data_IF_634196494976
#
_entry.id   IF_634196494976
#
_cell.length_a   1.000
_cell.length_b   1.000
_cell.length_c   1.000
_cell.angle_alpha   90.00
_cell.angle_beta   90.00
_cell.angle_gamma   90.00
#
_symmetry.space_group_name_H-M   'P 1'
#
loop_
_entity.id
_entity.type
_entity.pdbx_description
1 polymer ?
#
# COMPACT_ATOMS: atom_id res chain seq x y z
N UNK A 1 -37.17 2.98 0.82
CA UNK A 1 -36.94 4.45 0.88
C UNK A 1 -36.15 4.21 2.15
N UNK A 2 -35.03 4.78 2.31
CA UNK A 2 -34.41 5.10 3.86
C UNK A 2 -33.85 6.75 3.75
N UNK A 3 -34.44 7.63 4.39
CA UNK A 3 -34.26 8.78 4.40
C UNK A 3 -32.49 8.50 5.05
N UNK A 4 -31.88 9.88 3.89
CA UNK A 4 -30.67 9.78 4.39
C UNK A 4 -30.80 10.89 5.45
N UNK A 5 -30.27 10.75 6.48
CA UNK A 5 -29.78 11.86 7.75
C UNK A 5 -29.12 12.56 7.16
N UNK A 6 -29.51 14.22 7.59
CA UNK A 6 -29.00 15.51 6.94
C UNK A 6 -27.71 15.16 7.62
N UNK A 7 -26.62 15.95 7.25
CA UNK A 7 -25.37 16.49 8.19
C UNK A 7 -26.08 17.05 9.29
N UNK A 8 -25.61 17.35 10.42
CA UNK A 8 -25.63 18.64 11.48
C UNK A 8 -24.97 20.04 11.05
N UNK A 9 -26.58 20.92 10.96
CA UNK A 9 -26.01 22.17 11.03
C UNK A 9 -25.12 23.17 12.10
N UNK A 10 -24.26 23.82 11.57
CA UNK A 10 -23.61 24.00 12.06
C UNK A 10 -23.42 26.09 12.38
N UNK A 11 -24.30 26.12 13.23
CA UNK A 11 -24.85 27.50 13.79
C UNK A 11 -23.15 27.97 14.16
N UNK A 12 -22.90 29.41 13.05
CA UNK A 12 -21.70 30.23 13.07
C UNK A 12 -22.36 31.18 13.59
N UNK A 13 -21.96 31.26 15.00
CA UNK A 13 -21.97 32.92 15.85
C UNK A 13 -20.41 33.47 15.73
N UNK A 14 -20.80 34.79 14.94
CA UNK A 14 -20.11 35.69 15.14
C UNK A 14 -19.12 36.13 16.00
N UNK A 15 -18.23 35.76 16.65
CA UNK A 15 -17.12 35.92 17.65
C UNK A 15 -16.94 34.59 18.70
N UNK A 16 -16.75 33.60 18.33
CA UNK A 16 -15.57 32.69 18.93
C UNK A 16 -15.20 31.91 18.33
N UNK A 17 -13.90 31.53 18.37
CA UNK A 17 -13.26 31.03 17.14
C UNK A 17 -12.93 29.62 17.61
N UNK A 18 -13.84 28.68 17.98
CA UNK A 18 -13.75 27.43 18.13
C UNK A 18 -12.54 26.44 17.42
N UNK A 19 -11.21 26.54 18.38
CA UNK A 19 -10.16 26.32 17.79
C UNK A 19 -9.48 24.73 17.89
N UNK A 20 -10.77 23.80 18.08
CA UNK A 20 -10.72 22.42 18.63
C UNK A 20 -10.96 21.84 17.54
N UNK A 21 -10.25 21.04 16.76
CA UNK A 21 -10.94 20.02 15.71
C UNK A 21 -11.71 19.07 16.30
N UNK A 22 -12.80 18.81 15.80
CA UNK A 22 -13.97 17.85 16.37
C UNK A 22 -13.74 16.87 16.19
N UNK A 23 -13.52 16.30 17.32
CA UNK A 23 -13.35 14.51 17.80
C UNK A 23 -13.52 13.45 16.65
N UNK A 24 -14.66 13.56 16.05
CA UNK A 24 -15.09 12.87 14.96
C UNK A 24 -14.28 13.28 13.52
N UNK A 25 -13.29 14.02 13.84
CA UNK A 25 -13.01 14.84 12.51
C UNK A 25 -11.54 15.22 12.24
N UNK A 26 -10.61 14.93 11.29
CA UNK A 26 -9.70 15.71 10.35
C UNK A 26 -8.94 16.76 10.23
N UNK A 27 -8.57 17.99 10.69
CA UNK A 27 -8.01 19.05 10.20
C UNK A 27 -7.22 18.92 8.62
N UNK A 28 -7.89 19.68 7.91
CA UNK A 28 -6.75 19.88 6.58
C UNK A 28 -6.32 21.33 6.39
N UNK A 29 -7.00 22.55 6.57
CA UNK A 29 -6.83 23.74 6.49
C UNK A 29 -8.01 24.65 7.02
N UNK A 30 -7.91 26.08 6.43
CA UNK A 30 -8.74 26.94 6.46
C UNK A 30 -9.27 27.39 5.06
N UNK A 31 -10.20 27.83 4.91
CA UNK A 31 -10.84 28.20 3.64
C UNK A 31 -11.42 29.71 4.59
N UNK A 32 -12.49 30.21 4.46
CA UNK A 32 -13.17 31.53 4.93
C UNK A 32 -13.41 30.91 6.88
N UNK A 33 -13.81 29.27 6.94
CA UNK A 33 -13.77 28.65 7.80
C UNK A 33 -12.87 27.57 8.48
N UNK A 34 -12.73 26.72 9.23
CA UNK A 34 -11.66 25.79 9.34
C UNK A 34 -12.82 24.75 8.84
N UNK A 35 -11.60 23.86 7.75
CA UNK A 35 -12.16 22.55 6.55
C UNK A 35 -11.87 21.34 7.62
N UNK A 36 -12.57 20.51 7.67
CA UNK A 36 -12.62 19.19 8.35
C UNK A 36 -12.86 18.20 7.02
N UNK A 37 -12.27 16.66 7.52
CA UNK A 37 -12.74 15.72 6.78
C UNK A 37 -13.39 14.70 7.91
N UNK A 38 -14.79 14.31 7.77
CA UNK A 38 -15.26 13.96 8.71
C UNK A 38 -14.29 12.08 8.75
N UNK A 39 -14.39 11.63 10.21
CA UNK A 39 -13.66 10.71 10.20
C UNK A 39 -14.62 9.15 9.23
N UNK A 40 -16.06 9.15 9.58
CA UNK A 40 -17.08 8.65 9.16
C UNK A 40 -17.06 8.38 7.67
N UNK A 41 -16.45 9.26 7.32
CA UNK A 41 -16.39 9.32 5.18
C UNK A 41 -14.79 9.53 4.68
N UNK A 42 -14.10 9.51 5.83
CA UNK A 42 -12.91 8.89 5.33
C UNK A 42 -12.55 7.56 4.67
N UNK A 43 -13.03 6.83 4.42
CA UNK A 43 -13.38 5.68 3.81
C UNK A 43 -13.56 6.27 1.81
N UNK A 44 -14.14 7.42 1.96
CA UNK A 44 -14.30 7.92 0.42
C UNK A 44 -13.22 8.44 0.26
N UNK A 45 -12.36 7.10 -0.76
CA UNK A 45 -10.66 7.81 -1.04
C UNK A 45 -10.61 9.19 -1.81
N UNK A 46 -9.45 9.78 -1.72
CA UNK A 46 -9.30 10.73 -1.97
C UNK A 46 -8.19 11.48 -2.64
N UNK A 47 -7.45 12.64 -3.63
CA UNK A 47 -6.86 12.79 -4.67
C UNK A 47 -5.77 14.20 -3.85
N UNK A 48 -5.24 14.18 -3.42
CA UNK A 48 -4.23 15.08 -3.30
C UNK A 48 -3.09 15.38 -4.57
N UNK A 49 -3.00 16.71 -4.69
CA UNK A 49 -3.06 17.13 -6.51
C UNK A 49 -2.70 18.31 -6.43
N UNK A 50 -0.66 18.61 -6.74
CA UNK A 50 -0.38 19.92 -6.94
C UNK A 50 1.15 19.98 -8.03
N UNK A 51 1.87 20.75 -7.84
CA UNK A 51 3.40 21.12 -8.98
C UNK A 51 3.97 20.67 -7.43
N UNK A 52 5.07 20.24 -8.14
CA UNK A 52 6.58 20.02 -7.10
C UNK A 52 6.74 21.64 -6.45
N UNK A 53 6.65 21.31 -4.92
CA UNK A 53 6.74 22.25 -3.79
C UNK A 53 5.61 22.58 -3.39
N UNK A 54 4.67 22.36 -3.83
CA UNK A 54 3.28 23.20 -3.69
C UNK A 54 2.45 22.78 -2.02
N UNK A 55 2.92 21.61 -1.35
CA UNK A 55 3.00 21.65 -0.05
C UNK A 55 2.42 20.21 0.07
N UNK A 56 2.56 19.29 -0.97
CA UNK A 56 2.04 18.16 -1.43
C UNK A 56 2.25 16.96 0.27
N UNK A 57 4.03 16.98 0.27
CA UNK A 57 4.07 16.26 1.70
C UNK A 57 3.54 16.77 2.93
N UNK A 58 3.52 18.33 2.93
CA UNK A 58 3.21 18.92 4.33
C UNK A 58 1.61 18.34 4.45
N UNK A 59 1.13 18.50 3.26
CA UNK A 59 -0.45 17.89 3.66
C UNK A 59 -0.58 16.62 4.33
N UNK A 60 0.20 15.75 3.42
CA UNK A 60 0.18 14.37 3.89
C UNK A 60 0.96 14.31 5.78
N UNK A 61 1.86 14.46 5.92
CA UNK A 61 2.16 14.76 7.18
C UNK A 61 0.88 15.34 8.00
N UNK A 62 0.43 16.38 7.64
CA UNK A 62 -0.40 17.02 8.81
C UNK A 62 -1.40 15.68 8.62
N UNK A 63 -2.32 15.48 7.54
CA UNK A 63 -3.25 14.58 7.10
C UNK A 63 -2.97 13.31 8.07
N UNK A 64 -1.32 12.74 8.17
CA UNK A 64 -1.20 11.21 8.79
C UNK A 64 -0.87 11.79 10.27
N UNK A 65 -0.48 12.62 11.16
CA UNK A 65 -0.09 13.10 12.30
C UNK A 65 -1.89 12.94 12.98
N UNK A 66 -2.72 13.74 12.31
CA UNK A 66 -4.06 13.83 12.69
C UNK A 66 -5.09 12.98 12.34
N UNK A 67 -5.16 11.46 11.74
CA UNK A 67 -5.54 10.41 12.04
C UNK A 67 -4.90 9.79 13.01
N UNK A 68 -3.26 9.52 13.08
CA UNK A 68 -3.02 9.13 14.54
C UNK A 68 -3.76 9.38 15.56
N UNK A 69 -3.53 10.87 15.62
CA UNK A 69 -4.29 11.55 16.86
C UNK A 69 -5.68 10.97 17.16
N UNK A 70 -6.31 10.66 16.25
CA UNK A 70 -7.78 9.58 16.58
C UNK A 70 -7.80 8.18 16.02
N UNK A 71 -6.68 7.57 16.76
CA UNK A 71 -6.34 5.98 16.75
C UNK A 71 -6.53 5.31 15.64
N UNK A 72 -6.43 6.06 14.38
CA UNK A 72 -6.16 5.68 13.06
C UNK A 72 -4.83 5.09 12.30
N UNK A 73 -4.54 3.95 12.30
CA UNK A 73 -3.20 3.50 12.07
C UNK A 73 -3.33 4.21 9.74
N UNK A 74 -2.17 5.09 10.29
CA UNK A 74 -1.84 5.70 8.44
C UNK A 74 -0.55 4.73 8.22
N UNK A 75 -0.62 4.12 7.07
CA UNK A 75 0.44 3.63 6.13
C UNK A 75 0.81 4.76 4.96
N UNK A 76 2.24 5.13 4.65
CA UNK A 76 2.87 5.64 3.62
C UNK A 76 4.03 5.17 2.93
N UNK A 77 3.42 5.10 1.63
CA UNK A 77 4.83 4.82 0.94
C UNK A 77 5.59 6.33 0.58
N UNK A 78 6.72 6.41 1.14
CA UNK A 78 7.73 7.54 1.69
C UNK A 78 9.00 7.21 0.65
N UNK A 79 8.56 8.04 -0.76
CA UNK A 79 10.15 8.22 -1.52
C UNK A 79 10.79 9.06 -1.47
N UNK A 80 10.62 10.02 -0.77
CA UNK A 80 11.75 10.94 -1.02
C UNK A 80 12.15 11.23 0.63
N UNK A 81 11.78 10.83 1.22
CA UNK A 81 12.57 10.73 2.89
C UNK A 81 12.04 11.71 3.70
N UNK A 82 10.76 12.54 3.21
CA UNK A 82 10.38 13.51 3.98
C UNK A 82 9.42 12.91 5.21
N UNK A 83 8.90 12.09 5.66
CA UNK A 83 8.21 11.59 6.21
C UNK A 83 8.45 10.98 7.63
N UNK A 84 10.13 10.29 7.45
CA UNK A 84 10.66 9.71 8.33
C UNK A 84 11.24 10.65 9.95
N UNK A 85 10.83 12.12 9.72
CA UNK A 85 10.82 13.01 10.94
C UNK A 85 10.06 12.87 11.60
N UNK A 86 8.52 12.06 11.26
CA UNK A 86 7.41 12.12 11.90
C UNK A 86 7.98 11.59 13.25
N UNK A 87 8.50 10.46 13.71
CA UNK A 87 9.02 9.96 14.86
C UNK A 87 9.27 10.90 15.73
N UNK A 88 10.02 12.09 15.51
CA UNK A 88 10.57 13.20 16.61
C UNK A 88 9.39 14.28 16.50
N UNK A 89 9.72 14.95 18.28
CA UNK A 89 9.24 15.97 18.10
C UNK A 89 9.40 17.38 17.26
N UNK A 90 8.62 17.72 16.15
CA UNK A 90 9.00 18.94 15.67
C UNK A 90 9.78 19.84 16.12
N UNK A 91 10.20 20.80 15.53
CA UNK A 91 11.22 21.93 16.15
C UNK A 91 10.03 23.30 15.81
N UNK A 92 10.06 24.36 16.37
CA UNK A 92 9.26 25.76 15.91
C UNK A 92 10.37 26.37 14.92
N UNK A 93 9.32 26.71 14.19
CA UNK A 93 10.16 27.96 12.66
C UNK A 93 9.11 28.88 12.38
N UNK A 94 9.93 30.01 12.90
CA UNK A 94 9.03 31.17 12.84
C UNK A 94 8.37 31.13 11.54
N UNK A 95 8.38 30.63 10.34
CA UNK A 95 7.49 30.77 9.15
C UNK A 95 6.18 29.49 9.55
N UNK A 96 5.96 28.58 10.16
CA UNK A 96 5.11 27.26 10.13
C UNK A 96 4.39 28.26 11.24
N UNK A 97 4.60 28.91 12.50
CA UNK A 97 4.49 29.66 13.66
C UNK A 97 3.49 30.65 12.94
N UNK A 98 4.05 31.31 11.98
CA UNK A 98 3.27 32.56 11.40
C UNK A 98 2.19 32.19 10.93
N UNK A 99 2.05 31.05 10.14
CA UNK A 99 1.32 30.35 9.38
C UNK A 99 -0.22 29.45 10.11
N UNK A 100 0.27 29.12 10.95
CA UNK A 100 -0.50 28.29 12.71
C UNK A 100 -1.51 29.81 13.03
N UNK A 101 -0.29 31.16 13.28
CA UNK A 101 -1.45 32.09 13.83
C UNK A 101 -2.07 32.96 13.05
N UNK A 102 -1.98 32.56 11.61
CA UNK A 102 -2.65 33.39 10.74
C UNK A 102 -4.26 32.32 10.30
N UNK A 103 -3.84 31.02 10.27
CA UNK A 103 -5.20 30.09 10.39
C UNK A 103 -5.91 29.92 11.76
N UNK A 104 -5.69 30.65 13.09
CA UNK A 104 -5.83 29.84 14.10
C UNK A 104 -5.42 28.21 14.54
N UNK A 105 -4.57 28.30 13.87
CA UNK A 105 -4.24 26.26 14.52
C UNK A 105 -3.13 26.56 15.15
N UNK A 106 -3.07 25.84 16.46
CA UNK A 106 -2.72 25.45 17.52
C UNK A 106 -1.24 24.50 17.18
N UNK A 107 0.15 24.87 17.25
CA UNK A 107 0.82 23.60 16.89
C UNK A 107 1.66 23.01 18.05
N UNK A 108 1.22 21.67 18.06
CA UNK A 108 1.75 21.08 19.16
C UNK A 108 2.81 20.26 18.59
N UNK A 109 3.94 20.90 18.88
CA UNK A 109 5.15 19.60 18.38
C UNK A 109 5.87 18.48 18.65
N UNK A 110 4.75 17.12 18.73
CA UNK A 110 4.82 15.77 19.47
C UNK A 110 5.55 15.21 18.23
N UNK A 111 6.17 14.15 18.83
CA UNK A 111 6.18 12.85 17.92
C UNK A 111 5.53 11.83 17.63
N UNK A 112 5.13 10.80 17.09
CA UNK A 112 4.69 9.97 16.63
C UNK A 112 5.03 8.62 16.59
N UNK A 113 4.13 7.48 17.30
CA UNK A 113 4.37 6.35 17.05
C UNK A 113 4.62 5.87 15.59
N UNK A 114 5.64 5.51 15.26
CA UNK A 114 6.48 5.11 13.36
C UNK A 114 6.84 3.87 13.50
N UNK A 115 6.77 2.69 12.76
CA UNK A 115 6.91 2.16 12.05
C UNK A 115 7.76 2.41 10.67
N UNK A 116 9.21 2.25 10.74
CA UNK A 116 9.63 1.79 9.52
C UNK A 116 9.91 0.51 8.64
N UNK A 117 9.20 0.20 7.55
CA UNK A 117 9.24 -0.59 6.72
C UNK A 117 9.99 -0.43 5.54
N UNK A 118 10.76 -1.52 4.99
CA UNK A 118 11.81 -1.64 3.48
C UNK A 118 11.69 -2.95 3.44
N UNK A 119 11.64 -2.93 1.85
CA UNK A 119 11.52 -4.40 1.25
C UNK A 119 12.94 -5.06 1.07
N UNK A 120 14.12 -3.99 1.35
CA UNK A 120 15.38 -4.83 1.07
C UNK A 120 15.79 -4.58 2.44
N UNK A 121 15.40 -4.00 3.55
CA UNK A 121 15.43 -4.21 5.10
C UNK A 121 16.70 -3.12 5.61
N UNK A 122 17.36 -2.82 5.06
CA UNK A 122 18.16 -1.80 5.49
C UNK A 122 18.02 -0.71 6.13
N UNK A 123 17.04 0.08 6.18
CA UNK A 123 16.41 1.35 6.98
C UNK A 123 15.39 1.02 8.10
N UNK A 124 15.06 -0.38 7.54
CA UNK A 124 13.34 -0.73 8.15
C UNK A 124 13.14 -2.13 8.72
N UNK A 125 12.05 -2.19 9.20
CA UNK A 125 11.86 -3.98 9.31
C UNK A 125 11.38 -4.52 7.91
N UNK A 126 12.34 -5.53 7.36
CA UNK A 126 12.00 -6.13 6.25
C UNK A 126 10.12 -6.46 5.87
N UNK A 127 9.79 -5.79 4.43
CA UNK A 127 8.94 -6.18 4.48
C UNK A 127 9.03 -7.84 3.01
N UNK A 128 8.07 -8.29 2.78
CA UNK A 128 7.71 -9.91 2.43
C UNK A 128 6.63 -10.49 2.18
N UNK A 129 6.77 -11.15 0.90
CA UNK A 129 5.73 -11.99 0.61
C UNK A 129 6.47 -13.12 0.06
N UNK A 130 5.41 -14.24 0.26
CA UNK A 130 6.03 -15.75 -0.75
C UNK A 130 5.34 -15.68 -2.06
N UNK A 131 6.37 -15.97 -2.75
CA UNK A 131 5.40 -16.50 -4.25
C UNK A 131 4.15 -16.60 -4.93
N UNK A 132 3.60 -18.05 -3.50
CA UNK A 132 2.34 -18.23 -3.15
C UNK A 132 1.32 -17.49 -3.09
N UNK A 133 1.86 -16.79 -1.93
CA UNK A 133 0.50 -15.15 -1.82
C UNK A 133 0.27 -14.23 -2.99
N UNK A 134 1.56 -13.76 -3.63
CA UNK A 134 1.53 -13.07 -4.52
C UNK A 134 1.03 -13.42 -6.03
N UNK A 135 0.91 -15.46 -6.15
CA UNK A 135 -0.16 -15.61 -6.97
C UNK A 135 0.71 -15.32 -8.75
N UNK A 136 -0.08 -16.06 -9.16
CA UNK A 136 0.44 -16.05 -10.62
C UNK A 136 0.04 -14.81 -11.85
N UNK A 137 -1.11 -13.63 -11.19
CA UNK A 137 -1.26 -12.30 -11.85
C UNK A 137 -0.38 -11.54 -11.62
N UNK A 138 0.32 -11.16 -10.33
CA UNK A 138 0.80 -10.20 -10.11
C UNK A 138 2.30 -10.75 -10.18
N UNK A 139 2.80 -11.77 -10.54
CA UNK A 139 4.08 -12.55 -10.94
C UNK A 139 3.68 -11.91 -12.16
N UNK A 140 3.01 -12.38 -13.18
CA UNK A 140 3.17 -12.05 -14.65
C UNK A 140 3.13 -10.84 -14.63
N UNK A 141 2.48 -9.84 -13.99
CA UNK A 141 2.76 -8.42 -14.34
C UNK A 141 4.35 -7.82 -13.86
N UNK A 142 4.30 -8.46 -13.02
CA UNK A 142 6.04 -8.03 -12.03
C UNK A 142 7.02 -8.41 -13.52
N UNK A 143 7.10 -9.53 -14.21
CA UNK A 143 7.85 -9.89 -15.09
C UNK A 143 7.51 -10.12 -16.40
N UNK A 144 6.51 -8.42 -16.46
CA UNK A 144 5.91 -8.36 -18.10
C UNK A 144 5.52 -9.76 -18.86
N UNK A 145 5.26 -11.08 -18.40
CA UNK A 145 4.37 -11.88 -18.70
C UNK A 145 3.60 -11.52 -19.83
N UNK A 146 3.60 -12.35 -21.22
CA UNK A 146 2.77 -11.99 -21.71
C UNK A 146 1.22 -13.36 -21.90
N UNK A 147 0.31 -13.13 -22.36
CA UNK A 147 -1.50 -13.63 -22.11
C UNK A 147 -0.68 -15.53 -21.69
N UNK A 148 0.10 -15.69 -22.94
CA UNK A 148 0.72 -17.13 -22.82
C UNK A 148 1.50 -17.93 -22.27
N UNK A 149 2.47 -17.02 -21.54
CA UNK A 149 3.11 -17.16 -20.43
C UNK A 149 2.57 -16.91 -19.25
N UNK A 150 1.71 -15.95 -18.94
CA UNK A 150 1.00 -15.67 -18.20
C UNK A 150 -0.42 -17.35 -17.50
N UNK A 151 -1.12 -17.63 -18.59
CA UNK A 151 -1.23 -18.86 -18.79
C UNK A 151 -0.90 -20.21 -18.21
N UNK A 152 0.42 -20.37 -18.44
CA UNK A 152 1.30 -21.22 -18.19
C UNK A 152 1.97 -21.14 -16.68
N UNK A 153 1.64 -19.57 -16.26
CA UNK A 153 2.12 -19.75 -15.07
C UNK A 153 1.11 -19.74 -14.40
N UNK A 154 -0.50 -19.92 -14.47
CA UNK A 154 -1.62 -20.16 -13.67
C UNK A 154 -1.63 -21.74 -13.58
N UNK A 155 -1.51 -22.24 -14.51
CA UNK A 155 -1.36 -23.49 -14.88
C UNK A 155 -0.43 -24.19 -13.93
N UNK A 156 0.77 -23.71 -13.79
CA UNK A 156 1.64 -23.92 -12.78
C UNK A 156 1.19 -24.10 -11.35
N UNK A 157 0.45 -22.59 -11.14
CA UNK A 157 -0.30 -22.49 -9.40
C UNK A 157 -1.29 -23.63 -9.45
N UNK A 158 -1.81 -23.33 -10.60
CA UNK A 158 -3.18 -24.14 -9.99
C UNK A 158 -2.26 -26.25 -9.82
N UNK A 159 -1.24 -26.59 -10.55
CA UNK A 159 -0.66 -27.61 -9.66
C UNK A 159 -0.53 -27.49 -8.78
N UNK A 160 0.46 -26.52 -8.16
CA UNK A 160 1.06 -26.07 -6.82
C UNK A 160 0.04 -26.14 -6.05
N UNK A 161 -1.28 -26.03 -5.85
CA UNK A 161 -2.20 -25.83 -4.90
C UNK A 161 -2.52 -27.14 -4.94
N UNK A 162 -2.74 -28.47 -5.42
CA UNK A 162 -3.42 -29.43 -5.67
C UNK A 162 -2.19 -30.49 -5.36
N UNK A 163 -0.87 -29.80 -5.42
CA UNK A 163 0.27 -30.31 -4.92
C UNK A 163 0.56 -29.80 -3.27
N UNK A 164 0.12 -29.00 -3.10
CA UNK A 164 -0.04 -28.39 -1.14
C UNK A 164 -0.88 -29.30 -0.59
N UNK A 165 -2.35 -29.56 -1.13
CA UNK A 165 -3.15 -30.39 -0.86
C UNK A 165 -2.95 -31.74 -0.66
N UNK A 166 -2.12 -32.00 -0.87
CA UNK A 166 -1.41 -33.98 -1.05
C UNK A 166 -0.04 -33.73 0.02
N UNK A 167 0.58 -33.15 -0.12
CA UNK A 167 1.70 -32.78 0.46
C UNK A 167 1.43 -31.41 1.44
N UNK A 168 1.52 -31.64 2.54
CA UNK A 168 1.96 -30.66 3.29
C UNK A 168 3.11 -29.94 3.33
N UNK A 169 4.78 -30.35 2.87
CA UNK A 169 5.82 -30.16 3.23
C UNK A 169 6.10 -29.55 1.60
N UNK A 170 4.97 -28.93 0.86
CA UNK A 170 5.20 -28.42 -0.79
C UNK A 170 5.24 -26.94 -0.24
N UNK A 171 6.17 -25.99 -0.32
CA UNK A 171 6.33 -24.75 -0.25
C UNK A 171 6.52 -23.85 -1.51
N UNK A 172 6.38 -22.86 -1.89
CA UNK A 172 6.53 -21.78 -2.80
C UNK A 172 6.62 -20.54 -1.94
N UNK A 173 7.51 -20.40 -1.82
CA UNK A 173 8.07 -19.16 -0.87
C UNK A 173 8.58 -18.17 -1.32
N UNK A 174 10.06 -19.01 -2.28
CA UNK A 174 10.92 -18.09 -3.31
C UNK A 174 11.06 -18.27 -4.59
N UNK A 175 11.59 -17.35 -5.27
CA UNK A 175 12.53 -17.23 -6.47
C UNK A 175 12.84 -18.62 -6.95
N UNK A 176 13.67 -19.11 -5.83
CA UNK A 176 14.44 -20.35 -5.98
C UNK A 176 13.41 -21.46 -6.38
N UNK A 177 12.45 -21.89 -5.23
CA UNK A 177 11.35 -22.97 -4.92
C UNK A 177 10.81 -22.58 -7.06
N UNK A 178 10.17 -21.35 -7.33
CA UNK A 178 9.40 -21.03 -8.16
C UNK A 178 10.11 -21.46 -9.80
N UNK A 179 11.34 -21.94 -9.62
CA UNK A 179 12.48 -21.81 -10.53
C UNK A 179 12.35 -23.78 -10.78
N UNK A 180 12.67 -24.10 -9.46
CA UNK A 180 12.64 -25.65 -9.55
C UNK A 180 11.28 -25.89 -9.63
N UNK A 181 10.57 -25.11 -9.21
CA UNK A 181 8.68 -25.92 -9.80
C UNK A 181 8.62 -26.13 -11.26
N UNK A 182 8.79 -25.15 -12.05
CA UNK A 182 9.23 -24.79 -13.15
C UNK A 182 9.80 -25.98 -14.40
N UNK A 183 11.00 -26.21 -13.59
CA UNK A 183 11.98 -27.00 -13.99
C UNK A 183 11.00 -28.30 -14.06
N UNK A 184 10.69 -29.16 -12.80
CA UNK A 184 9.98 -29.92 -12.52
C UNK A 184 8.80 -30.48 -13.48
N UNK A 185 8.23 -29.10 -13.50
CA UNK A 185 6.76 -29.15 -15.17
C UNK A 185 7.15 -29.02 -16.01
N UNK A 186 8.62 -28.74 -16.11
CA UNK A 186 8.58 -28.92 -18.11
C UNK A 186 9.33 -30.14 -18.19
N UNK A 187 9.99 -30.96 -17.15
CA UNK A 187 10.46 -32.53 -17.22
C UNK A 187 9.02 -33.26 -17.22
N UNK A 188 7.90 -33.10 -16.88
CA UNK A 188 6.68 -33.62 -16.88
C UNK A 188 5.78 -33.12 -17.87
N UNK A 189 5.89 -32.42 -18.91
CA UNK A 189 4.61 -31.30 -19.97
C UNK A 189 4.07 -32.08 -20.32
N UNK A 190 4.66 -33.12 -20.75
CA UNK A 190 3.67 -34.38 -21.79
C UNK A 190 2.83 -34.91 -21.19
N UNK A 191 3.09 -35.49 -19.54
CA UNK A 191 1.95 -36.25 -18.66
C UNK A 191 0.97 -34.92 -18.47
N UNK A 192 1.25 -33.90 -18.09
CA UNK A 192 0.59 -32.79 -17.59
C UNK A 192 -0.64 -31.78 -18.76
N UNK A 193 -0.06 -31.88 -20.20
CA UNK A 193 -0.38 -31.52 -20.90
C UNK A 193 -1.97 -31.80 -21.43
N UNK A 194 -2.49 -33.56 -21.28
CA UNK A 194 -3.44 -33.65 -20.78
C UNK A 194 -4.45 -33.35 -20.32
N UNK A 195 -4.32 -32.71 -18.96
CA UNK A 195 -4.95 -32.79 -17.84
C UNK A 195 -5.28 -31.18 -17.92
N UNK A 196 -4.52 -30.31 -17.93
CA UNK A 196 -4.33 -28.79 -17.98
C UNK A 196 -4.28 -27.80 -18.45
N UNK A 197 -4.00 -28.35 -19.66
CA UNK A 197 -3.34 -27.85 -21.56
C UNK A 197 -2.00 -27.85 -21.02
N UNK A 198 -1.68 -26.91 -22.68
CA UNK A 198 -0.73 -27.04 -23.09
C UNK A 198 0.37 -26.37 -22.31
N UNK A 199 1.50 -26.93 -21.52
CA UNK A 199 2.47 -26.26 -21.11
C UNK A 199 3.62 -26.68 -21.77
N UNK A 200 3.79 -25.23 -22.41
CA UNK A 200 5.05 -25.03 -23.53
C UNK A 200 6.81 -24.79 -22.73
N UNK A 201 7.60 -26.34 -22.98
CA UNK A 201 9.11 -25.86 -22.55
C UNK A 201 9.79 -24.58 -23.28
N UNK A 202 8.79 -23.88 -23.99
CA UNK A 202 9.56 -22.46 -24.19
C UNK A 202 8.79 -21.19 -23.73
N UNK A 203 7.56 -21.90 -22.76
CA UNK A 203 6.68 -20.51 -22.67
C UNK A 203 7.81 -20.17 -20.96
N UNK A 204 8.15 -21.98 -20.42
CA UNK A 204 8.83 -22.08 -19.27
C UNK A 204 10.25 -21.07 -19.52
N UNK A 205 11.03 -21.51 -20.71
CA UNK A 205 12.21 -21.15 -20.40
C UNK A 205 12.44 -19.64 -20.42
N UNK A 206 11.25 -18.86 -21.03
CA UNK A 206 11.16 -17.18 -20.95
C UNK A 206 10.96 -17.13 -19.61
N UNK A 207 9.90 -17.82 -18.58
CA UNK A 207 9.69 -17.39 -17.22
C UNK A 207 10.98 -17.44 -16.66
N UNK A 208 11.62 -18.15 -16.68
CA UNK A 208 12.82 -18.58 -16.39
C UNK A 208 14.22 -17.45 -16.34
N UNK A 209 13.56 -16.89 -17.63
CA UNK A 209 14.80 -16.10 -18.16
C UNK A 209 14.14 -14.56 -17.34
N UNK A 210 13.26 -14.39 -17.19
CA UNK A 210 12.35 -13.33 -16.33
C UNK A 210 12.61 -13.24 -14.34
N UNK A 211 12.91 -14.61 -14.16
CA UNK A 211 12.55 -14.42 -12.86
C UNK A 211 14.48 -14.41 -12.27
N UNK A 212 15.08 -14.77 -13.25
CA UNK A 212 16.88 -14.48 -13.29
C UNK A 212 17.03 -12.82 -13.48
N UNK A 213 16.50 -12.36 -14.43
CA UNK A 213 16.06 -10.76 -14.14
C UNK A 213 16.08 -10.37 -13.07
N UNK A 214 14.86 -10.41 -12.39
CA UNK A 214 13.72 -10.20 -11.02
C UNK A 214 15.03 -10.83 -9.67
N UNK A 215 15.77 -11.48 -10.02
CA UNK A 215 16.62 -12.01 -8.84
C UNK A 215 18.07 -10.74 -9.08
N UNK A 216 18.20 -10.63 -9.89
CA UNK A 216 19.34 -9.29 -10.07
C UNK A 216 18.75 -7.98 -10.09
N UNK A 217 17.72 -7.83 -10.39
CA UNK A 217 16.98 -6.24 -9.53
C UNK A 217 16.61 -6.77 -7.71
N UNK A 218 17.27 -7.31 -7.14
CA UNK A 218 17.12 -7.73 -6.03
C UNK A 218 15.68 -8.17 -5.53
N UNK A 219 14.94 -9.24 -6.11
CA UNK A 219 13.83 -10.13 -5.95
C UNK A 219 13.92 -10.79 -4.40
N UNK A 220 15.38 -11.40 -4.21
CA UNK A 220 15.46 -12.03 -3.44
C UNK A 220 15.61 -11.68 -2.11
N UNK A 221 15.35 -10.61 -2.06
CA UNK A 221 15.10 -9.44 -0.88
C UNK A 221 13.58 -9.44 -0.32
N UNK A 222 12.42 -9.78 -1.31
CA UNK A 222 11.26 -9.21 -1.17
C UNK A 222 10.37 -10.76 -1.12
N UNK A 223 11.02 -11.76 -1.59
CA UNK A 223 10.16 -12.87 -1.75
C UNK A 223 10.74 -14.16 -0.70
N UNK A 224 10.06 -14.01 0.63
CA UNK A 224 10.59 -15.10 1.58
C UNK A 224 9.53 -15.06 2.68
N UNK A 225 9.96 -15.67 3.52
CA UNK A 225 9.56 -15.62 4.91
C UNK A 225 10.11 -14.73 6.55
N UNK A 226 9.31 -14.18 7.08
CA UNK A 226 7.87 -14.54 7.57
C UNK A 226 7.19 -13.19 6.34
N UNK A 227 6.80 -13.96 5.60
CA UNK A 227 5.65 -12.65 4.62
C UNK A 227 4.69 -11.26 5.76
N UNK A 228 4.57 -10.40 5.09
CA UNK A 228 3.63 -9.35 6.05
C UNK A 228 2.74 -9.51 6.44
N UNK A 229 2.27 -9.15 7.70
CA UNK A 229 0.93 -9.80 8.03
C UNK A 229 0.64 -8.35 8.25
N UNK A 230 -0.55 -8.16 7.64
CA UNK A 230 -1.34 -6.67 7.50
C UNK A 230 -1.77 -6.21 8.52
N UNK A 231 -2.23 -7.06 9.80
CA UNK A 231 -2.71 -6.74 11.22
C UNK A 231 -1.28 -6.02 11.70
N UNK A 232 0.02 -6.46 11.70
CA UNK A 232 0.90 -5.31 11.85
C UNK A 232 0.77 -3.98 11.59
N UNK A 233 0.58 -3.95 10.80
CA UNK A 233 0.06 -2.28 9.95
C UNK A 233 -1.38 -1.67 10.19
N UNK A 234 -1.98 -1.93 11.48
CA UNK A 234 -3.23 -2.05 11.78
C UNK A 234 -3.37 -1.46 13.74
N UNK A 235 -2.25 -1.60 13.98
CA UNK A 235 -1.64 -1.34 15.48
C UNK A 235 -1.69 0.37 15.97
N UNK A 236 -2.02 0.26 17.00
CA UNK A 236 -2.43 1.38 17.96
C UNK A 236 -0.90 1.58 19.07
N UNK A 237 -1.17 2.99 19.54
CA UNK A 237 0.05 2.98 20.75
C UNK A 237 -0.98 3.53 21.50
N UNK A 238 -1.60 3.55 22.59
CA UNK A 238 -2.13 4.19 23.68
C UNK A 238 -3.50 4.80 22.77
N UNK A 239 -3.28 6.39 22.60
CA UNK A 239 -4.75 6.78 22.11
C UNK A 239 -4.35 7.15 20.10
N UNK A 240 -2.90 6.62 20.31
CA UNK A 240 -2.32 6.46 18.73
C UNK A 240 -2.49 6.11 18.28
N UNK A 241 -3.00 5.90 16.69
CA UNK A 241 -2.78 4.96 15.28
C UNK A 241 -0.59 5.01 14.86
N UNK A 242 -0.61 3.61 15.11
CA UNK A 242 1.15 3.71 14.10
C UNK A 242 0.91 4.48 13.15
N UNK A 243 2.20 5.24 12.76
CA UNK A 243 2.46 5.60 11.34
C UNK A 243 3.01 4.95 10.58
N UNK A 244 3.11 3.63 9.90
CA UNK A 244 3.86 3.21 9.20
C UNK A 244 4.24 3.55 7.80
N UNK A 245 5.93 3.70 7.95
CA UNK A 245 6.56 4.54 6.69
C UNK A 245 7.40 3.75 6.02
N UNK A 246 6.96 3.11 4.66
CA UNK A 246 7.80 2.35 3.73
C UNK A 246 8.63 3.29 3.28
N UNK A 247 10.34 3.13 3.62
CA UNK A 247 11.71 3.48 2.64
C UNK A 247 11.65 2.92 1.41
N UNK A 248 11.27 3.94 0.31
CA UNK A 248 10.73 3.40 -1.03
C UNK A 248 12.11 4.12 -1.70
N UNK A 249 12.90 4.80 -0.95
CA UNK A 249 14.18 5.50 -1.83
C UNK A 249 14.92 4.20 -2.88
N UNK A 250 15.34 2.98 -2.56
CA UNK A 250 16.00 2.71 -3.16
C UNK A 250 14.87 1.68 -4.18
N UNK A 251 13.68 1.00 -3.82
CA UNK A 251 12.71 0.69 -4.55
C UNK A 251 12.20 1.31 -5.97
N UNK A 252 12.62 2.52 -5.74
CA UNK A 252 12.30 3.89 -7.20
C UNK A 252 13.32 3.16 -8.10
N UNK A 253 14.53 3.18 -7.58
CA UNK A 253 15.67 2.40 -8.79
C UNK A 253 15.12 1.05 -9.45
N UNK A 254 14.14 0.32 -8.85
CA UNK A 254 13.40 -1.01 -9.33
C UNK A 254 11.61 -0.65 -9.44
N UNK A 255 11.45 0.30 -10.33
CA UNK A 255 10.10 0.84 -10.13
C UNK A 255 8.94 -0.78 -10.64
N UNK A 256 9.62 -1.18 -11.35
CA UNK A 256 8.57 -2.81 -10.82
C UNK A 256 8.13 -3.57 -9.73
N UNK A 257 9.60 -3.77 -8.89
CA UNK A 257 9.14 -4.44 -7.64
C UNK A 257 8.55 -2.92 -6.74
N UNK A 258 8.85 -1.76 -6.86
CA UNK A 258 7.65 -0.98 -6.06
C UNK A 258 6.16 -1.31 -6.41
N UNK A 259 5.50 -0.95 -8.10
CA UNK A 259 4.13 -1.28 -8.51
C UNK A 259 4.23 -2.60 -7.94
N UNK A 260 4.47 -3.92 -8.15
CA UNK A 260 3.88 -4.68 -7.75
C UNK A 260 3.64 -5.12 -6.39
N UNK A 261 4.80 -4.51 -5.67
CA UNK A 261 4.79 -4.42 -3.65
C UNK A 261 3.38 -3.95 -3.71
N UNK A 262 3.01 -2.61 -3.68
CA UNK A 262 1.90 -1.82 -3.43
C UNK A 262 0.36 -2.02 -4.18
N UNK A 263 0.38 -3.22 -5.16
CA UNK A 263 -0.80 -3.86 -5.95
C UNK A 263 -0.66 -4.97 -4.80
N UNK A 264 0.17 -5.74 -4.64
CA UNK A 264 0.36 -7.12 -3.92
C UNK A 264 -0.47 -6.47 -2.49
N UNK A 265 0.06 -5.97 -1.52
CA UNK A 265 -0.29 -5.05 -0.15
C UNK A 265 -1.51 -4.70 -0.32
N UNK A 266 -2.39 -3.70 -1.66
CA UNK A 266 -3.78 -3.64 -1.73
C UNK A 266 -4.83 -5.14 -1.99
N UNK A 267 -3.85 -5.88 -2.35
CA UNK A 267 -4.38 -7.40 -2.75
C UNK A 267 -4.61 -7.63 -1.53
N UNK A 268 -3.48 -7.84 -0.81
CA UNK A 268 -3.72 -8.58 0.44
C UNK A 268 -4.85 -7.74 1.67
N UNK A 269 -4.83 -6.29 1.68
CA UNK A 269 -5.77 -5.97 2.06
C UNK A 269 -7.62 -5.73 1.90
N UNK A 270 -7.25 -5.88 0.42
CA UNK A 270 -8.57 -6.47 -0.07
C UNK A 270 -9.06 -8.06 0.46
N UNK A 271 -8.45 -8.73 0.43
CA UNK A 271 -8.60 -10.38 1.35
C UNK A 271 -8.88 -10.54 2.27
N UNK A 272 -8.00 -9.68 3.52
CA UNK A 272 -8.04 -9.87 4.62
C UNK A 272 -8.94 -9.27 5.15
N UNK A 273 -9.20 -7.96 4.95
CA UNK A 273 -9.78 -6.87 5.33
C UNK A 273 -11.32 -7.47 5.12
N UNK A 274 -12.68 -7.53 6.01
CA UNK A 274 -14.10 -7.39 5.78
C UNK A 274 -14.33 -6.26 5.08
N UNK A 275 -15.44 -6.58 3.75
CA UNK A 275 -16.37 -5.26 3.38
C UNK A 275 -17.30 -4.93 4.77
N UNK A 276 -16.52 -3.57 4.62
CA UNK A 276 -17.78 -3.10 5.82
C UNK A 276 -18.57 -1.83 5.41
N UNK A 277 -19.77 -0.95 5.93
CA UNK A 277 -20.58 0.04 5.21
C UNK A 277 -19.58 1.19 6.48
N UNK A 278 -20.68 2.06 7.00
CA UNK A 278 -19.89 3.09 7.35
C UNK A 278 -19.48 2.67 8.61
N UNK A 279 -18.19 2.31 9.46
CA UNK A 279 -18.02 2.91 10.40
C UNK A 279 -17.55 4.43 10.70
N UNK A 280 -17.62 4.51 12.06
CA UNK A 280 -17.46 6.37 13.04
C UNK A 280 -15.53 6.35 12.20
N UNK A 281 -14.75 5.48 12.41
CA UNK A 281 -13.46 5.84 11.65
C UNK A 281 -13.08 4.97 10.93
N UNK A 282 -12.08 5.31 9.66
CA UNK A 282 -11.05 3.56 9.26
C UNK A 282 -10.68 2.90 9.96
N UNK A 283 -10.10 1.75 9.46
CA UNK A 283 -8.89 0.92 10.46
C UNK A 283 -7.80 1.37 9.99
N UNK A 284 -7.58 1.87 9.16
CA UNK A 284 -6.34 2.02 8.29
C UNK A 284 -6.74 2.89 6.96
N UNK A 285 -5.60 4.28 7.77
CA UNK A 285 -5.60 5.05 5.87
C UNK A 285 -4.17 4.68 5.33
N UNK A 286 -4.55 4.34 3.79
CA UNK A 286 -3.23 4.64 3.22
C UNK A 286 -2.79 5.76 1.98
N UNK A 287 -1.69 6.57 1.98
CA UNK A 287 -1.15 7.43 1.36
C UNK A 287 -0.25 6.89 0.39
N UNK A 288 -0.36 6.66 -0.76
CA UNK A 288 0.78 7.00 -2.38
C UNK A 288 1.28 8.14 -2.35
N UNK A 289 2.71 8.02 -1.92
CA UNK A 289 3.09 9.14 -2.88
C UNK A 289 3.24 8.46 -4.30
N UNK A 290 3.49 9.86 -4.86
CA UNK A 290 3.57 9.46 -6.36
C UNK A 290 3.23 8.20 -7.04
N UNK A 291 2.03 8.33 -6.83
CA UNK A 291 0.60 7.09 -7.16
C UNK A 291 0.80 7.11 -8.95
N UNK A 292 1.04 7.93 -9.46
CA UNK A 292 1.55 7.64 -11.03
C UNK A 292 2.55 6.38 -11.39
N UNK A 293 3.18 6.01 -10.84
CA UNK A 293 3.72 4.83 -10.59
C UNK A 293 3.52 3.28 -11.02
N UNK A 294 2.22 3.91 -9.86
CA UNK A 294 1.34 2.46 -9.77
C UNK A 294 0.40 2.42 -11.21
N UNK A 295 0.02 3.50 -11.88
CA UNK A 295 -0.46 3.50 -12.93
C UNK A 295 0.05 3.59 -14.55
N UNK A 296 1.35 3.57 -14.71
CA UNK A 296 2.29 4.01 -15.74
C UNK A 296 1.93 2.73 -16.74
N UNK A 297 1.68 1.33 -16.28
CA UNK A 297 1.81 0.60 -17.19
C UNK A 297 0.20 -0.39 -17.24
N UNK A 298 -0.95 0.46 -16.38
CA UNK A 298 -2.62 0.11 -16.70
C UNK A 298 -2.96 0.51 -18.31
N UNK A 299 -3.20 -0.71 -18.73
CA UNK A 299 -3.39 -0.42 -19.81
C UNK A 299 -4.56 0.39 -20.50
N UNK A 300 -4.36 0.97 -21.20
CA UNK A 300 -5.28 2.02 -21.73
C UNK A 300 -6.84 1.82 -21.86
N UNK A 301 -7.43 1.83 -20.60
CA UNK A 301 -8.93 1.10 -20.57
C UNK A 301 -9.63 2.15 -21.31
N UNK A 302 -10.00 1.20 -22.40
CA UNK A 302 -11.58 2.20 -23.49
C UNK A 302 -12.17 2.65 -22.51
N UNK A 303 -12.56 3.86 -22.63
CA UNK A 303 -13.43 4.75 -22.41
C UNK A 303 -14.24 3.60 -21.64
N UNK A 304 -14.43 3.76 -20.15
CA UNK A 304 -15.54 3.37 -19.25
C UNK A 304 -16.99 4.54 -19.70
N UNK A 305 -17.92 4.51 -21.11
CA UNK A 305 -18.51 5.30 -21.35
C UNK A 305 -19.60 4.98 -20.36
N UNK A 306 -19.58 6.11 -19.72
CA UNK A 306 -20.66 6.76 -18.78
C UNK A 306 -21.66 6.21 -19.52
#
# INVERSE_FOLDING_TARGET
>A
MAKAKAAPKVEVSQGEVATTTPDDSVYIGKSTKPEFIYLRLANRHGLITGATGTGKTVTLQGLAEEFSDHGVPVFCADVKSDLSGLAEPGQPRARLEERAKQIGFTNEFQGYPVIFWDVFGDKGLPIRATVFEMGPLLLSRLMNLNDVQEGVLNIAFKIADEEKAKNKNFQLIDLKDLQAWLEDLAARADELTTKYGNISKASIGTIQRSLLVLEQQGGEHFFGEPPLNINDLMKTKGRCGYISILAADKLMDSPRIYATFLLFLLSELFEEMPEVGDLDKPKLVFFFDEAHLLFNDVPNTKSLSV
#
